data_IF_798719231278
#
_entry.id   IF_798719231278
#
_cell.length_a   1.000
_cell.length_b   1.000
_cell.length_c   1.000
_cell.angle_alpha   90.00
_cell.angle_beta   90.00
_cell.angle_gamma   90.00
#
_symmetry.space_group_name_H-M   'P 1'
#
loop_
_entity.id
_entity.type
_entity.pdbx_description
1 polymer ?
#
# COMPACT_ATOMS: atom_id res chain seq x y z
N UNK A 1 -60.22 -4.56 -76.33
CA UNK A 1 -59.85 -6.45 -75.78
C UNK A 1 -58.47 -6.09 -75.29
N UNK A 2 -58.01 -5.50 -74.29
CA UNK A 2 -56.89 -6.01 -73.63
C UNK A 2 -56.58 -5.76 -72.03
N UNK A 3 -57.25 -6.72 -71.19
CA UNK A 3 -57.20 -6.59 -69.77
C UNK A 3 -55.62 -6.41 -69.56
N UNK A 4 -55.00 -4.99 -68.83
CA UNK A 4 -54.01 -5.24 -68.13
C UNK A 4 -53.78 -5.76 -66.59
N UNK A 5 -53.52 -6.88 -66.30
CA UNK A 5 -52.95 -7.25 -64.84
C UNK A 5 -51.77 -6.14 -64.28
N UNK A 6 -52.33 -5.94 -63.25
CA UNK A 6 -51.61 -5.13 -62.09
C UNK A 6 -50.78 -6.29 -61.82
N UNK A 7 -49.81 -6.16 -61.01
CA UNK A 7 -49.30 -7.10 -60.44
C UNK A 7 -48.81 -6.06 -59.32
N UNK A 8 -49.48 -6.20 -57.89
CA UNK A 8 -48.67 -5.50 -56.41
C UNK A 8 -47.52 -6.29 -56.17
N UNK A 9 -46.40 -5.34 -55.94
CA UNK A 9 -45.26 -6.04 -55.51
C UNK A 9 -45.21 -5.55 -53.87
N UNK A 10 -45.31 -6.26 -53.13
CA UNK A 10 -45.65 -5.96 -51.56
C UNK A 10 -43.65 -5.81 -51.51
N UNK A 11 -43.38 -5.03 -50.96
CA UNK A 11 -42.02 -4.47 -50.48
C UNK A 11 -41.89 -4.13 -48.80
N UNK A 12 -42.13 -5.64 -48.77
CA UNK A 12 -41.32 -5.87 -47.37
C UNK A 12 -40.17 -5.27 -47.11
N UNK A 13 -40.48 -3.97 -46.72
CA UNK A 13 -38.89 -3.04 -46.10
C UNK A 13 -38.86 -3.49 -44.57
N UNK A 14 -37.53 -4.94 -44.21
CA UNK A 14 -37.19 -5.15 -43.30
C UNK A 14 -36.30 -4.00 -42.93
N UNK A 15 -37.16 -3.35 -41.99
CA UNK A 15 -36.44 -2.27 -40.69
C UNK A 15 -35.29 -3.13 -39.86
N UNK A 16 -34.31 -3.29 -40.45
CA UNK A 16 -33.24 -3.47 -39.65
C UNK A 16 -32.79 -2.27 -38.78
N UNK A 17 -34.10 -2.33 -37.32
CA UNK A 17 -33.26 -1.77 -35.95
C UNK A 17 -31.96 -1.69 -35.84
N UNK A 18 -30.78 -1.55 -36.71
CA UNK A 18 -29.41 -1.91 -36.30
C UNK A 18 -29.12 -0.86 -34.55
N UNK A 19 -29.19 -1.93 -33.63
CA UNK A 19 -29.48 -1.41 -32.20
C UNK A 19 -27.42 -0.86 -32.51
N UNK A 20 -27.66 0.25 -33.01
CA UNK A 20 -26.34 1.29 -32.83
C UNK A 20 -25.95 1.08 -30.73
N UNK A 21 -25.41 0.01 -31.17
CA UNK A 21 -25.01 -0.60 -29.10
C UNK A 21 -24.31 0.97 -28.85
N UNK A 22 -24.90 1.92 -28.53
CA UNK A 22 -24.11 3.03 -27.67
C UNK A 22 -22.56 2.30 -27.16
N UNK A 23 -21.69 2.17 -27.50
CA UNK A 23 -20.52 2.56 -26.71
C UNK A 23 -20.22 2.84 -25.12
N UNK A 24 -20.82 2.06 -24.25
CA UNK A 24 -20.91 2.02 -23.11
C UNK A 24 -19.15 2.59 -22.62
N UNK A 25 -19.97 4.19 -22.14
CA UNK A 25 -18.90 4.88 -21.56
C UNK A 25 -17.61 4.21 -20.96
N UNK A 26 -16.15 4.63 -20.62
CA UNK A 26 -15.35 3.46 -20.85
C UNK A 26 -15.48 4.59 -19.46
N UNK A 27 -15.12 3.25 -18.23
CA UNK A 27 -15.20 3.61 -16.54
C UNK A 27 -13.57 4.41 -16.35
N UNK A 28 -13.53 5.59 -16.05
CA UNK A 28 -12.92 6.23 -15.54
C UNK A 28 -12.06 5.82 -14.07
N UNK A 29 -10.77 5.76 -13.79
CA UNK A 29 -10.31 5.53 -12.63
C UNK A 29 -9.19 6.45 -12.43
N UNK A 30 -8.84 7.58 -11.72
CA UNK A 30 -7.44 8.10 -11.17
C UNK A 30 -6.71 7.08 -10.37
N UNK A 31 -5.57 6.99 -10.55
CA UNK A 31 -4.58 6.31 -9.98
C UNK A 31 -3.66 7.64 -9.44
N UNK A 32 -3.17 7.76 -8.18
CA UNK A 32 -2.79 8.65 -7.70
C UNK A 32 -1.45 7.50 -7.69
N UNK A 33 -0.30 8.10 -8.26
CA UNK A 33 1.07 7.74 -8.05
C UNK A 33 2.12 8.28 -7.48
N UNK A 34 2.96 7.73 -6.39
CA UNK A 34 3.99 8.27 -6.58
C UNK A 34 5.04 8.66 -7.35
N UNK A 35 5.34 9.42 -8.30
CA UNK A 35 6.27 9.18 -9.39
C UNK A 35 7.55 9.85 -9.78
N UNK A 36 7.83 10.86 -8.23
CA UNK A 36 8.62 11.50 -8.08
C UNK A 36 9.43 11.49 -6.65
N UNK A 37 10.37 11.90 -6.45
CA UNK A 37 11.27 11.35 -5.02
C UNK A 37 11.54 10.57 -4.45
N UNK A 38 11.98 10.18 -3.28
CA UNK A 38 12.13 9.10 -2.81
C UNK A 38 11.64 7.57 -2.80
N UNK A 39 10.57 7.73 -2.92
CA UNK A 39 9.63 6.54 -2.76
C UNK A 39 8.84 6.47 -4.28
N UNK A 40 9.54 6.87 -5.74
CA UNK A 40 9.45 6.28 -7.06
C UNK A 40 9.29 5.27 -7.35
N UNK A 41 10.33 4.33 -6.98
CA UNK A 41 9.81 3.31 -7.11
C UNK A 41 9.01 2.25 -6.57
N UNK A 42 8.13 2.97 -5.43
CA UNK A 42 7.37 2.20 -5.13
C UNK A 42 6.19 2.67 -5.94
N UNK A 43 5.84 3.72 -6.06
CA UNK A 43 4.84 4.22 -6.96
C UNK A 43 4.77 3.60 -8.30
N UNK A 44 5.95 3.69 -9.43
CA UNK A 44 5.83 2.93 -10.28
C UNK A 44 5.54 1.23 -10.18
N UNK A 45 5.69 0.81 -9.00
CA UNK A 45 5.67 -1.19 -8.57
C UNK A 45 4.28 -0.95 -8.33
N UNK A 46 3.44 0.17 -7.77
CA UNK A 46 2.14 0.04 -7.01
C UNK A 46 1.39 0.10 -8.45
N UNK A 47 1.56 1.02 -9.49
CA UNK A 47 1.08 1.24 -10.74
C UNK A 47 0.78 -0.63 -11.57
N UNK A 48 1.86 -0.93 -11.47
CA UNK A 48 2.09 -2.18 -12.06
C UNK A 48 0.98 -3.29 -11.77
N UNK A 49 1.50 -3.20 -10.08
CA UNK A 49 -0.05 -4.02 -9.61
C UNK A 49 -1.39 -3.80 -10.10
N UNK A 50 -1.78 -3.10 -9.81
CA UNK A 50 -2.79 -2.14 -10.55
C UNK A 50 -2.95 -2.66 -12.03
N UNK A 51 -2.64 -2.42 -13.03
CA UNK A 51 -2.43 -3.21 -14.22
C UNK A 51 -2.42 -4.57 -14.37
N UNK A 52 -1.83 -5.04 -14.03
CA UNK A 52 -1.71 -6.93 -13.76
C UNK A 52 -3.11 -7.21 -13.04
N UNK A 53 -3.93 -6.47 -12.02
CA UNK A 53 -5.56 -6.65 -11.66
C UNK A 53 -6.26 -6.40 -12.95
N UNK A 54 -6.21 -5.20 -13.50
CA UNK A 54 -7.41 -4.96 -14.26
C UNK A 54 -6.81 -6.09 -15.23
N UNK A 55 -5.76 -6.70 -16.04
CA UNK A 55 -5.38 -7.41 -16.87
C UNK A 55 -6.36 -8.60 -16.97
N UNK A 56 -6.07 -9.44 -15.82
CA UNK A 56 -6.55 -10.36 -15.10
C UNK A 56 -8.26 -10.33 -15.42
N UNK A 57 -8.59 -9.12 -15.61
CA UNK A 57 -10.59 -9.27 -15.32
C UNK A 57 -10.27 -8.67 -16.94
N UNK A 58 -9.15 -8.88 -18.06
CA UNK A 58 -9.89 -8.58 -19.63
C UNK A 58 -9.75 -7.39 -19.34
N UNK A 59 -9.41 -6.21 -19.30
CA UNK A 59 -9.54 -4.61 -18.85
C UNK A 59 -10.93 -4.60 -18.40
N UNK A 60 -11.85 -4.52 -18.12
CA UNK A 60 -13.37 -4.28 -17.90
C UNK A 60 -13.51 -4.95 -16.28
N UNK A 61 -14.80 -3.90 -16.01
CA UNK A 61 -15.40 -4.28 -14.85
C UNK A 61 -17.08 -4.46 -15.05
N UNK A 62 -17.59 -5.18 -14.90
CA UNK A 62 -18.95 -5.24 -15.28
C UNK A 62 -19.39 -5.15 -16.88
N UNK A 63 -18.63 -5.12 -17.44
CA UNK A 63 -18.26 -5.32 -18.95
C UNK A 63 -18.13 -3.92 -19.59
N UNK A 64 -17.72 -3.08 -18.72
CA UNK A 64 -17.40 -1.46 -19.10
C UNK A 64 -15.71 -1.78 -19.59
N UNK A 65 -15.04 -1.41 -20.45
CA UNK A 65 -13.98 -1.05 -20.29
C UNK A 65 -13.10 0.05 -19.49
N UNK A 66 -12.35 -0.30 -18.55
CA UNK A 66 -11.58 0.61 -17.56
C UNK A 66 -10.18 1.73 -18.13
N UNK A 67 -10.46 2.81 -17.83
CA UNK A 67 -9.25 3.68 -18.28
C UNK A 67 -8.90 4.01 -16.65
N UNK A 68 -7.56 4.16 -16.80
CA UNK A 68 -6.80 4.78 -15.87
C UNK A 68 -6.24 5.61 -16.24
N UNK A 69 -6.44 6.65 -15.80
CA UNK A 69 -5.42 8.15 -15.62
C UNK A 69 -4.44 8.43 -14.49
N UNK A 70 -3.26 8.18 -14.54
CA UNK A 70 -2.10 8.04 -14.00
C UNK A 70 -1.92 9.64 -13.61
N UNK A 71 -1.91 9.66 -12.48
CA UNK A 71 -1.45 11.28 -11.80
C UNK A 71 -0.53 11.33 -10.55
N UNK A 72 0.44 11.71 -11.43
CA UNK A 72 1.92 11.69 -10.62
C UNK A 72 1.82 12.54 -9.55
N UNK A 73 2.33 12.61 -8.21
CA UNK A 73 2.41 12.82 -6.90
C UNK A 73 3.96 12.69 -6.68
N UNK A 74 4.61 13.03 -5.21
CA UNK A 74 5.76 13.30 -4.79
C UNK A 74 5.83 12.94 -3.42
N UNK A 75 4.80 11.76 -3.01
CA UNK A 75 4.67 11.63 -1.15
C UNK A 75 4.19 12.93 -0.54
N UNK A 76 4.03 14.50 -1.11
CA UNK A 76 3.63 15.51 -0.57
C UNK A 76 2.03 15.37 -0.39
N UNK A 77 1.33 15.72 0.43
CA UNK A 77 -0.18 16.05 0.39
C UNK A 77 -0.63 17.48 -0.25
N UNK A 78 0.32 18.28 -0.92
CA UNK A 78 -0.55 19.54 -1.76
C UNK A 78 -0.46 18.75 -3.23
N UNK A 79 1.14 18.24 -3.86
CA UNK A 79 0.97 17.05 -4.55
C UNK A 79 -0.10 16.51 -4.98
N UNK A 80 -0.66 15.40 -4.23
CA UNK A 80 -1.54 14.91 -4.00
C UNK A 80 -3.10 15.57 -4.48
N UNK A 81 -3.54 16.76 -3.85
CA UNK A 81 -4.38 17.69 -3.69
C UNK A 81 -4.47 18.12 -4.79
N UNK A 82 -3.45 18.63 -5.72
CA UNK A 82 -3.43 19.08 -6.85
C UNK A 82 -3.70 18.33 -8.11
N UNK A 83 -3.24 16.89 -8.06
CA UNK A 83 -3.36 15.63 -8.89
C UNK A 83 -5.27 14.91 -8.56
N UNK A 84 -5.47 15.01 -7.66
CA UNK A 84 -6.93 14.81 -7.63
C UNK A 84 -8.02 15.87 -7.36
N UNK A 85 -7.86 16.68 -7.38
CA UNK A 85 -8.44 18.04 -8.17
C UNK A 85 -8.72 18.06 -9.81
N UNK A 86 -7.38 17.76 -10.36
CA UNK A 86 -7.13 17.37 -11.69
C UNK A 86 -7.87 16.30 -12.27
N UNK A 87 -8.07 15.07 -11.58
CA UNK A 87 -8.37 14.36 -12.11
C UNK A 87 -9.88 14.36 -11.73
N UNK A 88 -10.49 15.14 -10.87
CA UNK A 88 -12.16 15.50 -10.43
C UNK A 88 -12.11 16.60 -11.21
N UNK A 89 -12.08 17.18 -11.63
CA UNK A 89 -12.47 19.21 -11.81
C UNK A 89 -12.45 18.26 -13.64
N UNK A 90 -11.09 18.07 -14.05
CA UNK A 90 -10.72 18.20 -15.34
C UNK A 90 -11.02 16.70 -16.07
N UNK A 91 -10.61 15.81 -15.71
CA UNK A 91 -10.89 14.28 -16.18
C UNK A 91 -11.98 13.79 -15.90
N UNK A 92 -12.88 13.97 -14.70
CA UNK A 92 -14.38 14.25 -14.47
C UNK A 92 -14.29 12.50 -13.96
N UNK A 93 -12.97 12.00 -13.34
CA UNK A 93 -13.01 10.39 -12.97
C UNK A 93 -14.19 10.73 -11.04
N UNK A 94 -15.01 9.50 -10.81
CA UNK A 94 -15.65 9.53 -9.66
C UNK A 94 -14.82 8.19 -8.77
N UNK A 95 -13.93 7.91 -9.12
CA UNK A 95 -13.50 6.65 -8.79
C UNK A 95 -11.54 7.14 -8.61
N UNK A 96 -11.01 7.25 -7.65
CA UNK A 96 -9.86 7.10 -6.97
C UNK A 96 -9.15 6.20 -6.31
N UNK A 97 -7.97 5.56 -7.16
CA UNK A 97 -7.22 4.81 -6.29
C UNK A 97 -6.14 4.94 -5.77
N UNK A 98 -5.39 5.06 -5.01
CA UNK A 98 -3.97 5.43 -4.51
C UNK A 98 -5.06 6.20 -2.97
N UNK A 99 -4.22 7.62 -2.44
CA UNK A 99 -2.22 7.13 -2.50
C UNK A 99 -1.29 6.41 -2.06
N UNK A 100 0.22 6.96 -1.79
CA UNK A 100 1.10 6.28 -1.94
C UNK A 100 1.66 6.22 -0.34
N UNK A 101 1.50 7.36 0.08
CA UNK A 101 2.21 7.91 1.46
C UNK A 101 1.33 8.46 2.73
N UNK A 102 1.88 8.06 3.72
CA UNK A 102 0.80 8.05 4.83
C UNK A 102 0.15 10.14 4.84
N UNK A 103 0.77 10.69 4.73
CA UNK A 103 0.97 12.13 5.00
C UNK A 103 -0.38 12.55 3.37
N UNK A 104 0.09 11.95 2.19
CA UNK A 104 -1.16 12.03 1.24
C UNK A 104 -2.62 11.37 1.70
N UNK A 105 -2.26 10.56 2.27
CA UNK A 105 -3.88 9.32 2.99
C UNK A 105 -4.60 10.26 3.42
N UNK A 106 -4.09 11.13 4.73
CA UNK A 106 -4.46 12.19 5.63
C UNK A 106 -5.00 13.30 4.63
N UNK A 107 -4.45 14.20 3.91
CA UNK A 107 -4.88 14.86 3.07
C UNK A 107 -6.03 14.47 2.15
N UNK A 108 -6.09 13.65 1.47
CA UNK A 108 -7.26 12.62 0.46
C UNK A 108 -8.07 12.15 1.08
N UNK A 109 -8.38 11.70 2.74
CA UNK A 109 -9.32 11.70 3.53
C UNK A 109 -10.02 12.79 3.88
N UNK A 110 -9.59 14.05 3.73
CA UNK A 110 -9.77 15.31 4.12
C UNK A 110 -10.92 15.99 2.87
N UNK A 111 -10.06 15.77 1.94
CA UNK A 111 -10.29 16.04 0.22
C UNK A 111 -11.70 15.39 -0.25
N UNK A 112 -11.66 13.46 0.38
CA UNK A 112 -12.60 13.05 0.26
C UNK A 112 -14.36 13.42 0.37
N UNK A 113 -13.92 14.48 1.52
CA UNK A 113 -15.91 14.66 2.32
C UNK A 113 -15.77 15.82 1.68
N UNK A 114 -14.98 16.44 0.62
CA UNK A 114 -15.72 17.53 0.06
C UNK A 114 -15.79 17.46 -1.54
N UNK A 115 -16.07 15.82 -2.29
CA UNK A 115 -16.18 15.34 -2.93
C UNK A 115 -17.02 14.44 -3.04
N UNK A 116 -18.43 14.66 -2.08
CA UNK A 116 -19.41 13.16 -1.64
C UNK A 116 -19.52 12.64 -3.14
N UNK A 117 -19.24 12.75 -4.25
CA UNK A 117 -19.68 11.68 -5.36
C UNK A 117 -18.09 11.02 -5.78
N UNK A 118 -17.38 11.46 -5.01
CA UNK A 118 -16.15 10.59 -5.51
C UNK A 118 -15.75 9.95 -4.45
N UNK A 119 -15.37 8.60 -5.04
CA UNK A 119 -14.93 7.67 -3.85
C UNK A 119 -13.47 6.96 -3.93
N UNK A 120 -12.46 6.98 -2.94
CA UNK A 120 -11.08 7.00 -3.22
C UNK A 120 -10.85 5.74 -2.24
N UNK A 121 -10.03 4.83 -2.75
CA UNK A 121 -9.57 3.66 -2.36
C UNK A 121 -8.59 4.12 -2.05
N UNK A 122 -7.73 3.53 -1.38
CA UNK A 122 -6.49 3.87 -0.45
C UNK A 122 -5.83 2.46 -1.06
N UNK A 123 -4.60 3.28 -1.73
CA UNK A 123 -3.78 1.91 -2.46
C UNK A 123 -2.52 1.69 -1.57
N UNK A 124 -1.87 2.55 -0.85
CA UNK A 124 -0.71 2.36 0.06
C UNK A 124 -0.71 2.98 1.40
N UNK A 125 -1.03 4.03 1.59
CA UNK A 125 -0.93 5.14 2.72
C UNK A 125 -1.07 4.49 3.85
N UNK A 126 -0.05 4.60 5.10
CA UNK A 126 0.07 3.81 6.06
C UNK A 126 0.16 4.24 7.30
N UNK A 127 -0.84 5.71 7.61
CA UNK A 127 -0.94 6.26 8.81
C UNK A 127 -2.08 5.94 9.45
N UNK A 128 -1.89 6.00 10.77
CA UNK A 128 -3.46 5.77 11.26
C UNK A 128 -3.92 6.58 11.23
N UNK A 129 -4.04 7.42 11.62
CA UNK A 129 -4.97 8.82 11.50
C UNK A 129 -5.69 8.71 10.17
N UNK A 130 -5.56 7.99 9.15
CA UNK A 130 -6.53 8.42 7.73
C UNK A 130 -7.84 7.59 8.12
N UNK A 131 -7.52 6.37 8.58
CA UNK A 131 -9.31 5.91 8.44
C UNK A 131 -9.13 6.07 10.48
N UNK A 132 -8.54 6.02 11.67
CA UNK A 132 -9.03 6.13 12.70
C UNK A 132 -9.42 7.64 13.46
N UNK A 133 -8.64 8.40 12.74
CA UNK A 133 -9.02 10.20 13.02
C UNK A 133 -9.72 10.75 12.09
N UNK A 134 -11.56 10.80 12.63
CA UNK A 134 -12.39 11.74 11.77
C UNK A 134 -13.05 10.78 10.59
N UNK A 135 -13.03 9.97 9.98
CA UNK A 135 -12.60 9.01 9.26
C UNK A 135 -14.04 9.66 7.93
N UNK A 136 -13.72 9.33 6.57
CA UNK A 136 -14.46 10.29 5.24
C UNK A 136 -15.26 9.35 4.91
N UNK A 137 -16.62 8.98 5.11
CA UNK A 137 -17.57 8.14 4.38
C UNK A 137 -17.42 7.61 2.59
N UNK A 138 -16.22 8.63 2.41
CA UNK A 138 -16.01 7.76 0.82
C UNK A 138 -14.75 7.50 0.79
N UNK A 139 -13.91 7.30 2.10
CA UNK A 139 -12.65 6.50 1.48
C UNK A 139 -12.58 5.57 2.63
N UNK A 140 -12.05 4.09 1.49
CA UNK A 140 -11.76 2.76 1.85
C UNK A 140 -10.06 2.65 1.45
N UNK A 141 -10.01 1.47 2.96
CA UNK A 141 -8.69 1.25 2.80
C UNK A 141 -8.37 -0.15 3.10
N UNK A 142 -7.94 -0.94 1.66
CA UNK A 142 -7.71 -2.68 1.55
C UNK A 142 -6.68 -2.88 2.11
N UNK A 143 -5.36 -2.38 2.45
CA UNK A 143 -4.10 -2.84 3.14
C UNK A 143 -4.15 -2.37 4.75
N UNK A 144 -3.24 -2.73 5.21
CA UNK A 144 -2.87 -2.07 6.80
C UNK A 144 -2.59 -0.83 7.17
N UNK A 145 -2.62 0.02 8.04
CA UNK A 145 -1.58 1.29 8.23
C UNK A 145 -0.28 0.68 8.55
N UNK A 146 0.47 1.39 9.20
CA UNK A 146 1.91 1.16 9.46
C UNK A 146 2.02 0.06 11.23
N UNK A 147 1.19 0.53 11.94
CA UNK A 147 0.95 0.42 13.12
C UNK A 147 0.59 -1.15 12.64
N UNK A 148 0.06 -1.56 11.88
CA UNK A 148 -0.89 -3.04 11.97
C UNK A 148 0.34 -4.20 11.51
N UNK A 149 1.20 -3.40 10.56
CA UNK A 149 2.39 -3.74 9.53
C UNK A 149 3.36 -4.67 11.29
N UNK A 150 3.61 -3.40 11.92
CA UNK A 150 4.45 -4.08 13.11
C UNK A 150 4.15 -4.80 14.18
N UNK A 151 2.79 -5.28 13.84
CA UNK A 151 1.98 -6.35 14.78
C UNK A 151 2.93 -7.54 14.95
N UNK A 152 3.13 -8.02 16.55
CA UNK A 152 4.19 -8.81 16.53
C UNK A 152 5.82 -8.88 16.10
N UNK A 153 6.25 -7.52 15.84
CA UNK A 153 7.17 -7.36 15.77
C UNK A 153 8.05 -7.21 16.84
N UNK A 154 7.59 -6.16 17.75
CA UNK A 154 8.58 -5.65 18.65
C UNK A 154 8.21 -7.21 19.92
N UNK A 155 7.43 -7.85 19.89
CA UNK A 155 7.62 -8.91 21.11
C UNK A 155 8.90 -10.05 19.98
N UNK A 156 8.90 -10.32 18.94
CA UNK A 156 9.74 -11.12 18.20
C UNK A 156 11.68 -10.31 18.57
N UNK A 157 11.02 -9.28 18.48
CA UNK A 157 13.07 -8.80 18.42
C UNK A 157 13.41 -8.69 19.81
N UNK A 158 12.27 -8.18 21.00
CA UNK A 158 12.83 -8.61 21.89
C UNK A 158 12.73 -10.02 22.62
N UNK A 159 12.31 -11.08 22.52
CA UNK A 159 12.22 -12.74 22.73
C UNK A 159 12.98 -13.18 22.04
N UNK A 160 13.11 -13.29 20.57
CA UNK A 160 13.45 -14.05 19.60
C UNK A 160 15.10 -13.56 19.55
N UNK A 161 15.14 -12.60 19.20
CA UNK A 161 16.44 -11.67 18.81
C UNK A 161 16.91 -11.54 19.89
N UNK A 162 16.22 -11.26 21.37
CA UNK A 162 17.31 -10.74 22.14
C UNK A 162 17.54 -9.33 22.55
N UNK A 163 17.13 -8.49 21.44
CA UNK A 163 17.21 -7.01 21.28
C UNK A 163 16.41 -6.40 22.63
N UNK A 164 17.12 -5.55 23.36
CA UNK A 164 17.21 -5.04 24.81
C UNK A 164 16.72 -3.74 24.46
N UNK A 165 17.39 -3.12 23.93
CA UNK A 165 18.13 -1.81 23.95
C UNK A 165 18.04 -1.37 22.19
N UNK A 166 17.25 -0.26 21.97
CA UNK A 166 17.36 0.27 20.39
C UNK A 166 17.38 1.43 20.23
N UNK A 167 18.15 1.86 19.16
CA UNK A 167 17.97 3.49 18.79
C UNK A 167 16.81 3.36 17.40
N UNK A 168 15.98 4.48 17.19
CA UNK A 168 15.34 4.60 15.98
C UNK A 168 15.73 5.46 15.00
N UNK A 169 15.27 5.24 13.72
CA UNK A 169 16.08 6.39 12.38
C UNK A 169 14.86 5.98 11.81
N UNK A 170 14.06 7.33 11.39
CA UNK A 170 13.13 7.61 10.90
C UNK A 170 13.02 8.58 9.78
N UNK A 171 12.30 8.73 8.94
CA UNK A 171 11.74 9.42 7.67
C UNK A 171 10.45 10.61 9.02
N UNK A 172 11.01 12.20 8.88
CA UNK A 172 9.86 12.64 9.55
C UNK A 172 8.35 13.28 8.87
N UNK A 173 7.33 11.81 8.59
CA UNK A 173 6.14 12.21 8.51
C UNK A 173 5.25 11.18 9.06
N UNK A 174 4.06 10.71 8.85
CA UNK A 174 2.85 10.51 9.51
C UNK A 174 3.35 8.48 9.41
N UNK A 175 3.82 8.29 8.25
CA UNK A 175 4.03 6.35 8.59
C UNK A 175 4.81 6.46 9.23
N UNK A 176 5.85 6.43 8.69
CA UNK A 176 7.08 6.20 9.88
C UNK A 176 6.83 6.13 11.37
N UNK A 177 6.51 7.62 11.66
CA UNK A 177 5.66 7.64 13.06
C UNK A 177 4.87 6.14 13.66
N UNK A 178 3.58 5.90 12.43
CA UNK A 178 2.64 5.10 12.92
C UNK A 178 3.33 4.14 12.76
N UNK A 179 4.62 2.94 12.17
CA UNK A 179 5.08 1.93 12.07
C UNK A 179 6.10 1.83 13.46
N UNK A 180 6.96 3.16 13.84
CA UNK A 180 7.47 2.85 15.47
C UNK A 180 6.33 2.78 16.41
N UNK A 181 4.67 4.00 15.81
CA UNK A 181 3.99 3.26 17.39
C UNK A 181 3.70 1.75 17.09
N UNK A 182 3.59 1.29 16.02
CA UNK A 182 3.02 -0.23 16.25
C UNK A 182 4.34 -1.04 17.02
N UNK A 183 5.47 -0.77 16.27
CA UNK A 183 6.84 -1.61 16.88
C UNK A 183 6.73 -1.11 18.25
N UNK A 184 6.32 -0.43 19.30
CA UNK A 184 6.92 0.42 20.15
C UNK A 184 6.11 -0.65 20.96
N UNK A 185 4.22 -0.37 20.48
CA UNK A 185 3.38 -1.56 21.34
C UNK A 185 3.69 -2.79 21.86
N UNK A 186 3.96 -3.63 20.96
CA UNK A 186 4.50 -4.98 21.19
C UNK A 186 5.91 -5.05 22.35
N UNK A 187 6.82 -3.84 21.85
CA UNK A 187 8.65 -3.80 21.90
C UNK A 187 8.45 -3.85 23.57
N UNK A 188 7.78 -2.36 23.91
CA UNK A 188 7.90 -1.81 25.54
C UNK A 188 7.46 -2.73 26.34
N UNK A 189 5.98 -3.26 25.92
CA UNK A 189 5.09 -3.91 26.53
C UNK A 189 5.82 -5.48 27.02
N UNK A 190 7.11 -5.65 26.28
CA UNK A 190 7.85 -6.94 26.20
C UNK A 190 8.79 -6.71 27.40
N UNK A 191 9.72 -5.23 27.66
CA UNK A 191 9.81 -4.95 28.06
C UNK A 191 11.52 -4.43 27.72
N UNK A 192 11.40 -4.33 26.37
CA UNK A 192 12.30 -3.77 25.72
C UNK A 192 12.42 -1.45 25.94
N UNK A 193 13.54 -1.08 25.53
CA UNK A 193 13.71 0.26 25.85
C UNK A 193 14.51 0.62 24.24
N UNK A 194 13.54 1.80 23.79
CA UNK A 194 13.94 3.09 22.99
C UNK A 194 14.70 4.11 23.55
N UNK A 195 16.21 3.91 23.68
CA UNK A 195 16.84 5.02 24.05
C UNK A 195 16.76 6.68 23.29
N UNK A 196 16.60 6.29 22.14
CA UNK A 196 17.33 7.46 21.28
C UNK A 196 15.68 7.01 19.91
N UNK A 197 15.17 8.21 19.26
CA UNK A 197 14.67 8.37 17.96
C UNK A 197 15.26 10.17 17.30
N UNK A 198 16.08 9.10 16.20
CA UNK A 198 16.10 10.30 15.37
C UNK A 198 15.42 10.43 14.13
N UNK A 199 14.70 11.49 13.41
CA UNK A 199 14.05 11.88 12.60
C UNK A 199 14.33 13.09 11.40
N UNK A 200 14.80 12.24 10.44
CA UNK A 200 15.17 13.02 9.06
C UNK A 200 14.28 13.32 7.72
N UNK A 201 14.18 14.38 7.27
CA UNK A 201 13.10 15.03 5.96
C UNK A 201 12.82 13.65 4.82
N UNK A 202 11.78 13.42 4.43
CA UNK A 202 11.69 12.60 3.53
C UNK A 202 12.54 13.38 2.59
N UNK A 203 13.25 12.42 1.70
CA UNK A 203 13.93 12.62 0.32
C UNK A 203 15.68 13.02 0.74
N UNK A 204 16.47 12.95 2.45
CA UNK A 204 17.37 13.10 2.69
C UNK A 204 18.56 12.40 1.98
N UNK A 205 19.53 13.30 1.59
CA UNK A 205 21.05 13.11 0.60
C UNK A 205 21.90 12.32 1.77
N UNK A 206 21.93 13.49 3.19
CA UNK A 206 23.43 13.10 3.81
C UNK A 206 22.95 12.58 5.39
N UNK A 207 23.01 10.93 5.60
CA UNK A 207 22.87 10.68 7.03
C UNK A 207 24.04 10.80 7.76
N UNK A 208 24.95 11.43 7.79
CA UNK A 208 26.39 11.29 8.22
C UNK A 208 26.25 11.71 9.96
N UNK A 209 25.96 12.49 9.83
CA UNK A 209 25.34 13.20 11.53
C UNK A 209 24.32 12.11 12.27
N UNK A 210 23.40 11.74 11.86
CA UNK A 210 22.03 10.81 12.00
C UNK A 210 23.34 9.59 12.23
N UNK A 211 24.17 8.77 11.01
CA UNK A 211 24.75 7.80 11.96
C UNK A 211 25.88 7.49 13.21
N UNK A 212 26.39 9.27 12.74
CA UNK A 212 27.81 9.14 13.85
C UNK A 212 26.67 9.46 15.29
N UNK A 213 25.23 9.98 15.44
CA UNK A 213 24.89 9.71 16.30
C UNK A 213 23.87 8.77 17.12
N UNK A 214 24.18 7.47 16.61
CA UNK A 214 23.90 6.08 16.90
C UNK A 214 24.39 6.12 18.30
N UNK A 215 23.92 5.41 19.25
CA UNK A 215 24.67 5.38 20.58
C UNK A 215 25.38 3.93 20.16
N UNK A 216 26.60 3.48 21.04
CA UNK A 216 27.36 2.35 20.74
C UNK A 216 26.87 1.33 21.48
N UNK A 217 26.01 1.73 22.37
CA UNK A 217 25.32 0.74 23.15
C UNK A 217 23.61 0.12 23.17
N UNK A 218 23.65 0.31 22.21
CA UNK A 218 22.14 -0.39 21.30
C UNK A 218 22.17 -1.63 21.04
N UNK A 219 21.29 -2.98 20.97
CA UNK A 219 21.65 -3.92 20.94
C UNK A 219 21.37 -3.88 18.82
N UNK A 220 20.33 -3.02 18.24
CA UNK A 220 19.97 -2.58 17.06
C UNK A 220 19.43 -1.28 16.81
N UNK A 221 19.07 -0.83 15.88
CA UNK A 221 18.91 0.08 15.73
C UNK A 221 17.27 -0.13 14.91
N UNK A 222 16.15 0.54 14.70
CA UNK A 222 15.20 0.39 13.92
C UNK A 222 14.81 1.28 13.17
N UNK A 223 15.43 0.66 11.35
CA UNK A 223 15.10 1.73 10.26
C UNK A 223 13.64 1.98 9.75
N UNK A 224 13.15 3.09 10.14
CA UNK A 224 11.96 3.79 9.30
C UNK A 224 11.65 4.50 8.19
N UNK A 225 13.17 4.18 7.16
CA UNK A 225 13.34 4.56 6.29
C UNK A 225 12.44 4.16 5.03
N UNK A 226 12.77 4.13 4.13
CA UNK A 226 11.66 3.56 2.80
C UNK A 226 12.91 4.37 1.19
N UNK A 227 12.46 3.54 0.46
CA UNK A 227 13.34 3.80 -1.36
C UNK A 227 14.82 4.50 -1.32
N UNK A 228 14.45 5.46 -1.99
CA UNK A 228 15.89 5.94 -2.05
C UNK A 228 16.96 6.50 -1.06
N UNK A 229 16.03 6.71 0.13
CA UNK A 229 16.83 7.41 1.50
C UNK A 229 17.18 5.45 2.58
N UNK A 230 16.26 5.03 2.09
CA UNK A 230 17.12 3.85 2.68
C UNK A 230 18.31 2.97 2.21
N UNK A 231 18.81 3.64 0.67
CA UNK A 231 19.50 2.93 0.05
C UNK A 231 21.03 3.80 0.30
N UNK A 232 20.30 5.17 0.26
CA UNK A 232 21.41 6.56 0.59
C UNK A 232 21.79 6.24 2.18
N UNK A 233 21.30 5.73 3.45
CA UNK A 233 21.70 5.34 4.42
C UNK A 233 22.30 4.51 4.66
N UNK A 234 22.06 3.33 4.12
CA UNK A 234 22.88 1.93 3.86
C UNK A 234 24.36 2.05 3.53
N UNK A 235 24.39 2.63 2.02
CA UNK A 235 25.26 3.54 1.48
C UNK A 235 26.60 4.22 2.65
N UNK A 236 25.99 4.44 2.95
CA UNK A 236 26.95 5.98 4.07
C UNK A 236 27.13 4.97 5.02
N UNK A 237 25.90 4.22 6.00
CA UNK A 237 26.63 3.42 7.27
C UNK A 237 27.54 2.42 6.80
N UNK A 238 27.43 2.06 5.38
CA UNK A 238 28.30 0.85 5.17
C UNK A 238 30.30 1.36 5.16
N UNK A 239 29.98 2.94 4.44
CA UNK A 239 31.47 3.24 4.56
C UNK A 239 32.07 3.73 6.21
N UNK A 240 30.92 4.17 6.82
CA UNK A 240 31.27 3.83 8.20
C UNK A 240 32.24 2.56 8.76
N UNK A 241 32.05 1.89 8.69
CA UNK A 241 32.40 0.61 9.39
C UNK A 241 31.19 0.24 10.19
N UNK A 242 30.05 0.79 10.27
CA UNK A 242 29.41 0.80 11.36
C UNK A 242 29.05 -0.71 12.03
N UNK A 243 28.69 -1.19 12.96
CA UNK A 243 28.72 -2.68 13.38
C UNK A 243 27.04 -2.94 14.14
N UNK A 244 26.29 -1.88 14.38
CA UNK A 244 24.79 -1.85 14.72
C UNK A 244 24.25 -3.15 14.01
N UNK A 245 23.17 -3.91 14.45
CA UNK A 245 22.04 -4.64 14.10
C UNK A 245 21.08 -3.60 13.59
N UNK A 246 20.04 -3.98 12.55
CA UNK A 246 18.72 -3.86 12.00
C UNK A 246 17.89 -4.04 12.77
N UNK A 247 16.44 -3.58 12.62
CA UNK A 247 15.37 -4.03 12.47
C UNK A 247 14.88 -2.86 11.77
N UNK A 248 13.93 -3.85 10.69
CA UNK A 248 13.42 -2.93 9.41
C UNK A 248 12.03 -2.54 10.01
N UNK A 249 11.68 -1.46 9.38
CA UNK A 249 10.25 -0.94 8.96
C UNK A 249 9.84 -1.65 8.07
N UNK A 250 8.45 -2.32 7.30
CA UNK A 250 8.13 -2.98 6.22
C UNK A 250 8.72 -2.37 5.13
N UNK A 251 8.80 -0.96 4.47
CA UNK A 251 9.54 -0.95 3.20
C UNK A 251 11.28 -0.42 3.39
N UNK A 252 11.84 -0.52 4.97
CA UNK A 252 13.29 -0.76 4.55
C UNK A 252 13.68 -2.51 4.15
N UNK A 253 13.02 -3.26 4.54
CA UNK A 253 13.13 -4.46 3.77
C UNK A 253 12.25 -4.74 2.56
N UNK A 254 11.71 -4.05 1.57
CA UNK A 254 11.01 -4.07 0.70
C UNK A 254 11.63 -4.33 -0.88
N UNK A 255 11.08 -4.84 -1.77
CA UNK A 255 11.69 -5.15 -2.96
C UNK A 255 12.57 -3.89 -3.32
N UNK A 256 11.97 -2.76 -3.34
CA UNK A 256 12.16 -1.48 -3.89
C UNK A 256 13.22 -1.13 -3.03
N UNK A 257 13.92 -1.98 -2.06
CA UNK A 257 14.90 -1.58 -1.40
C UNK A 257 15.82 -2.77 -1.61
N UNK A 258 15.61 -4.12 -1.51
CA UNK A 258 16.78 -5.26 -1.31
C UNK A 258 17.09 -5.64 -2.86
N UNK A 259 16.15 -5.09 -3.95
CA UNK A 259 16.47 -5.25 -5.46
C UNK A 259 17.25 -4.04 -5.77
N UNK A 260 17.52 -2.97 -4.96
CA UNK A 260 18.99 -1.71 -5.19
C UNK A 260 19.68 -2.26 -5.78
N UNK A 261 20.46 -1.46 -6.60
CA UNK A 261 21.93 -1.51 -7.03
C UNK A 261 23.25 -1.37 -5.96
N UNK A 262 24.32 -1.97 -5.92
CA UNK A 262 25.32 -2.07 -4.94
C UNK A 262 25.13 -3.12 -3.84
N UNK A 263 26.42 -2.86 -3.21
CA UNK A 263 27.02 -3.89 -2.02
C UNK A 263 26.13 -3.93 -0.75
N UNK A 264 25.71 -2.65 -0.44
CA UNK A 264 24.93 -1.83 0.68
C UNK A 264 23.95 -2.44 1.18
N UNK A 265 23.17 -3.39 0.94
CA UNK A 265 22.14 -3.76 1.05
C UNK A 265 22.34 -4.95 1.54
N UNK A 266 23.67 -5.63 1.32
CA UNK A 266 23.72 -6.64 2.19
C UNK A 266 23.75 -6.79 3.61
N UNK A 267 23.80 -5.16 4.24
CA UNK A 267 23.64 -4.90 5.41
C UNK A 267 22.50 -5.32 5.78
N UNK A 268 21.56 -5.62 5.53
CA UNK A 268 19.94 -5.95 5.88
C UNK A 268 19.73 -7.28 6.20
N UNK A 269 20.95 -8.43 5.98
CA UNK A 269 20.97 -9.80 5.85
C UNK A 269 20.95 -9.69 7.15
N UNK A 270 19.89 -10.64 8.04
CA UNK A 270 19.67 -11.59 9.21
C UNK A 270 18.91 -10.06 9.92
N UNK A 271 18.59 -8.97 9.14
CA UNK A 271 17.44 -7.88 9.92
C UNK A 271 15.42 -8.35 10.06
N UNK A 272 15.64 -8.40 11.42
CA UNK A 272 13.97 -8.94 10.98
C UNK A 272 13.21 -7.53 10.77
N UNK A 273 12.37 -8.16 10.32
CA UNK A 273 11.15 -6.59 9.63
C UNK A 273 9.70 -7.39 9.78
N UNK A 274 8.43 -7.03 9.76
CA UNK A 274 7.27 -7.18 9.59
C UNK A 274 6.55 -6.22 8.65
N UNK A 275 5.52 -6.67 7.89
CA UNK A 275 4.54 -6.07 6.90
C UNK A 275 3.77 -6.64 6.00
N UNK A 276 3.00 -6.33 5.14
CA UNK A 276 1.96 -7.07 4.44
C UNK A 276 2.26 -8.31 3.33
N UNK A 277 3.94 -8.33 2.65
CA UNK A 277 4.15 -9.27 2.14
C UNK A 277 5.38 -10.31 2.67
N UNK A 278 5.40 -11.47 2.16
CA UNK A 278 6.66 -12.03 2.64
C UNK A 278 6.81 -12.66 1.45
N UNK A 279 8.22 -12.62 1.34
CA UNK A 279 8.50 -12.99 -0.53
C UNK A 279 8.49 -14.42 -0.44
N UNK A 280 9.01 -15.20 0.32
CA UNK A 280 9.07 -16.54 0.18
C UNK A 280 8.46 -17.39 1.27
N UNK A 281 7.23 -16.64 1.48
CA UNK A 281 6.02 -17.46 1.73
C UNK A 281 5.37 -18.60 0.89
N UNK A 282 5.00 -19.94 1.56
CA UNK A 282 4.82 -21.18 0.95
C UNK A 282 3.80 -21.05 0.28
N UNK A 283 2.55 -20.43 0.35
CA UNK A 283 1.35 -20.34 -0.09
C UNK A 283 1.18 -20.30 -1.89
N UNK A 284 0.53 -20.79 -2.12
CA UNK A 284 0.08 -21.24 -3.66
C UNK A 284 -0.83 -19.87 -4.06
N UNK A 285 -1.50 -18.96 -3.16
CA UNK A 285 -1.54 -17.68 -3.90
C UNK A 285 -0.84 -16.46 -3.96
N UNK A 286 0.10 -16.65 -2.92
CA UNK A 286 1.31 -16.28 -2.89
C UNK A 286 2.23 -16.98 -4.16
N UNK A 287 2.53 -17.64 -4.58
CA UNK A 287 3.26 -18.03 -5.40
C UNK A 287 2.83 -17.96 -6.89
N UNK A 288 1.31 -17.85 -6.87
CA UNK A 288 0.57 -17.27 -8.41
C UNK A 288 0.79 -16.10 -8.31
N UNK A 289 0.94 -15.16 -7.41
CA UNK A 289 0.69 -13.43 -7.35
C UNK A 289 2.14 -13.48 -7.95
N UNK A 290 3.08 -13.87 -7.48
CA UNK A 290 4.76 -13.64 -8.10
C UNK A 290 4.88 -14.29 -9.04
N UNK A 291 4.44 -15.58 -9.31
CA UNK A 291 4.53 -15.36 -11.05
C UNK A 291 3.61 -14.52 -12.07
N UNK A 292 2.19 -14.06 -11.76
CA UNK A 292 1.46 -13.57 -12.70
C UNK A 292 2.56 -12.04 -12.62
N UNK A 293 2.98 -11.35 -11.70
CA UNK A 293 3.72 -10.08 -11.34
C UNK A 293 4.86 -10.48 -12.41
N UNK A 294 5.72 -11.51 -12.37
CA UNK A 294 7.25 -11.89 -12.90
C UNK A 294 6.32 -12.22 -14.46
N UNK A 295 5.25 -12.93 -15.11
CA UNK A 295 4.86 -12.68 -16.46
C UNK A 295 4.62 -11.63 -17.15
N UNK A 296 3.90 -10.54 -16.33
CA UNK A 296 3.75 -9.32 -16.95
C UNK A 296 4.43 -8.22 -17.44
N UNK A 297 5.92 -8.21 -16.62
CA UNK A 297 6.57 -7.08 -17.08
C UNK A 297 8.46 -8.00 -17.16
N UNK A 298 9.09 -7.87 -18.41
CA UNK A 298 10.01 -8.20 -18.69
C UNK A 298 10.96 -8.02 -17.11
N UNK A 299 12.19 -8.64 -16.88
CA UNK A 299 12.87 -8.58 -15.49
C UNK A 299 13.89 -7.40 -15.37
N UNK A 300 14.12 -6.65 -16.53
CA UNK A 300 14.95 -5.47 -15.97
C UNK A 300 13.69 -4.38 -15.80
N UNK A 301 12.57 -4.51 -16.31
CA UNK A 301 11.06 -3.50 -15.44
C UNK A 301 10.59 -4.07 -14.34
N UNK A 302 11.28 -4.82 -13.66
CA UNK A 302 10.29 -5.34 -12.36
C UNK A 302 11.06 -5.50 -11.44
N UNK A 303 10.72 -6.04 -9.70
CA UNK A 303 11.39 -6.69 -9.15
C UNK A 303 11.40 -8.31 -9.04
N UNK A 304 11.88 -8.80 -8.24
CA UNK A 304 12.68 -10.43 -8.25
C UNK A 304 11.50 -10.84 -7.61
N UNK A 305 10.26 -10.36 -6.56
CA UNK A 305 9.46 -10.52 -5.76
C UNK A 305 7.90 -9.08 -6.17
N UNK A 306 6.74 -9.29 -6.45
CA UNK A 306 6.22 -8.09 -6.15
C UNK A 306 6.70 -7.11 -4.76
N UNK A 307 6.55 -5.93 -4.83
CA UNK A 307 6.68 -5.32 -3.52
C UNK A 307 5.12 -5.00 -2.97
N UNK A 308 5.55 -4.71 -1.48
CA UNK A 308 4.48 -4.09 -0.73
C UNK A 308 3.25 -2.94 -1.58
N UNK A 309 4.02 -2.31 -1.96
CA UNK A 309 3.06 -1.51 -2.94
C UNK A 309 2.19 -1.69 -4.06
N UNK A 310 3.03 -2.91 -5.31
CA UNK A 310 2.51 -3.34 -6.10
C UNK A 310 1.15 -4.31 -5.64
N UNK A 311 1.17 -4.78 -4.71
CA UNK A 311 0.77 -5.93 -3.55
C UNK A 311 -0.51 -5.13 -2.86
N UNK A 312 -0.39 -3.91 -2.61
CA UNK A 312 -1.29 -3.57 -2.05
C UNK A 312 -2.22 -2.51 -2.95
N UNK A 313 -1.85 -1.73 -3.99
CA UNK A 313 -2.56 -1.79 -5.45
C UNK A 313 -3.28 -2.59 -6.18
N UNK A 314 -3.01 -3.95 -6.34
CA UNK A 314 -3.26 -4.96 -6.47
C UNK A 314 -4.26 -5.12 -5.52
N UNK A 315 -4.60 -5.17 -4.28
CA UNK A 315 -5.83 -5.12 -3.43
C UNK A 315 -6.80 -4.51 -3.23
N UNK A 316 -6.12 -2.93 -3.16
CA UNK A 316 -7.10 -2.23 -3.46
C UNK A 316 -7.85 -2.08 -4.58
N UNK A 317 -7.26 -2.10 -6.00
CA UNK A 317 -8.10 -2.21 -6.94
C UNK A 317 -9.39 -3.28 -7.53
N UNK A 318 -8.31 -4.67 -6.74
CA UNK A 318 -9.09 -5.90 -6.76
C UNK A 318 -10.72 -5.33 -5.79
N UNK A 319 -10.49 -4.67 -4.60
CA UNK A 319 -11.47 -3.97 -3.40
C UNK A 319 -12.78 -3.32 -4.45
N UNK A 320 -11.95 -2.79 -5.14
CA UNK A 320 -12.73 -1.60 -5.93
C UNK A 320 -13.35 -2.14 -6.74
N UNK A 321 -13.03 -3.13 -7.84
CA UNK A 321 -13.52 -3.86 -8.89
C UNK A 321 -14.48 -4.66 -8.34
N UNK A 322 -14.27 -5.69 -7.21
CA UNK A 322 -15.61 -6.28 -6.62
C UNK A 322 -16.43 -5.53 -5.85
N UNK A 323 -16.50 -4.59 -5.63
CA UNK A 323 -17.47 -3.58 -5.20
C UNK A 323 -18.26 -3.16 -6.08
N UNK A 324 -17.56 -2.86 -7.52
CA UNK A 324 -18.38 -2.46 -8.86
C UNK A 324 -19.03 -3.14 -9.31
N UNK A 325 -18.82 -4.53 -9.41
CA UNK A 325 -19.20 -5.69 -9.99
C UNK A 325 -20.30 -5.95 -9.43
N UNK A 326 -21.02 -5.57 -8.05
CA UNK A 326 -21.97 -5.94 -7.48
C UNK A 326 -23.08 -4.74 -7.72
N UNK A 327 -22.48 -3.69 -8.24
CA UNK A 327 -23.57 -2.50 -8.61
C UNK A 327 -23.50 -2.02 -9.93
N UNK A 328 -23.28 -3.61 -11.03
CA UNK A 328 -22.66 -3.10 -12.35
C UNK A 328 -22.11 -2.18 -12.76
N UNK A 329 -21.45 -1.62 -12.65
CA UNK A 329 -20.52 -0.31 -12.30
C UNK A 329 -21.02 1.11 -12.97
N UNK A 330 -22.48 0.85 -11.84
CA UNK A 330 -23.33 2.16 -11.89
C UNK A 330 -23.36 2.90 -10.57
N UNK A 331 -22.20 4.04 -10.96
CA UNK A 331 -22.37 5.52 -10.17
C UNK A 331 -23.01 6.53 -10.23
N UNK A 332 -24.61 6.42 -11.18
CA UNK A 332 -25.48 7.39 -11.06
C UNK A 332 -25.87 8.19 -10.16
N UNK A 333 -26.21 7.34 -8.67
CA UNK A 333 -26.26 7.93 -7.58
C UNK A 333 -24.99 8.60 -6.73
N UNK A 334 -24.07 9.14 -7.23
CA UNK A 334 -22.95 9.26 -6.87
C UNK A 334 -22.15 8.53 -5.81
N UNK A 335 -22.47 7.17 -6.42
CA UNK A 335 -21.91 5.74 -6.29
C UNK A 335 -22.13 5.87 -4.27
N UNK A 336 -23.46 6.24 -3.96
CA UNK A 336 -23.32 5.90 -2.68
C UNK A 336 -23.93 3.97 -2.78
N UNK A 337 -24.14 3.55 -3.80
CA UNK A 337 -25.03 2.30 -3.56
C UNK A 337 -23.62 1.39 -3.99
N UNK A 338 -22.46 1.60 -4.38
CA UNK A 338 -21.63 1.20 -4.78
C UNK A 338 -20.28 1.31 -3.34
N UNK A 339 -20.43 2.04 -2.67
CA UNK A 339 -20.12 2.31 -1.22
C UNK A 339 -20.55 1.72 0.00
N UNK A 340 -21.77 1.13 -0.34
CA UNK A 340 -22.43 0.18 0.46
C UNK A 340 -22.22 -1.29 -0.02
N UNK A 341 -22.01 -1.50 -1.13
CA UNK A 341 -21.31 -2.40 -1.51
C UNK A 341 -19.92 -2.45 -0.79
N UNK A 342 -19.06 -1.82 -1.13
CA UNK A 342 -17.56 -1.45 -0.88
C UNK A 342 -17.71 -2.17 0.45
N UNK A 343 -18.14 -1.42 1.67
CA UNK A 343 -17.77 -1.65 2.80
C UNK A 343 -18.01 -3.08 3.39
N UNK A 344 -18.68 -4.32 2.44
CA UNK A 344 -18.74 -5.61 2.61
C UNK A 344 -18.09 -6.45 1.71
N UNK A 345 -17.11 -5.77 0.86
CA UNK A 345 -16.18 -7.10 0.26
C UNK A 345 -14.92 -7.75 0.91
N UNK A 346 -15.15 -8.66 0.87
CA UNK A 346 -14.08 -9.47 1.50
C UNK A 346 -13.23 -10.18 0.59
N UNK A 347 -11.90 -10.03 0.45
CA UNK A 347 -11.06 -10.39 -0.42
C UNK A 347 -10.30 -11.61 -0.04
N UNK A 348 -10.07 -12.46 -0.93
CA UNK A 348 -9.29 -13.44 -0.77
C UNK A 348 -7.88 -13.51 -1.46
N UNK A 349 -7.94 -12.25 -0.77
CA UNK A 349 -6.08 -11.90 -1.55
C UNK A 349 -5.21 -12.93 -1.18
N UNK A 350 -4.20 -12.47 -2.38
CA UNK A 350 -2.80 -13.01 -2.57
C UNK A 350 -2.05 -13.07 -1.16
N UNK A 351 -2.30 -12.38 -0.47
CA UNK A 351 -1.14 -12.23 0.90
C UNK A 351 -2.25 -12.28 2.05
N UNK A 352 -3.37 -13.54 1.50
CA UNK A 352 -4.47 -13.81 2.68
C UNK A 352 -5.36 -12.92 2.56
N UNK A 353 -6.38 -13.01 3.65
CA UNK A 353 -8.11 -12.55 3.68
C UNK A 353 -8.21 -10.95 3.99
N UNK A 354 -8.94 -10.53 3.65
CA UNK A 354 -9.11 -9.02 3.76
C UNK A 354 -10.48 -8.77 4.00
N UNK A 355 -10.80 -8.09 4.99
CA UNK A 355 -12.18 -7.54 5.10
C UNK A 355 -11.87 -6.19 5.88
N UNK A 356 -13.38 -5.29 5.78
CA UNK A 356 -13.01 -3.62 6.09
C UNK A 356 -13.99 -3.73 7.95
N UNK A 357 -13.29 -3.15 8.61
CA UNK A 357 -13.89 -2.40 9.59
C UNK A 357 -15.25 -1.66 9.58
N UNK A 358 -16.27 -1.35 10.72
CA UNK A 358 -16.84 -0.08 10.56
C UNK A 358 -15.98 1.23 10.05
N UNK A 359 -14.80 1.67 10.09
CA UNK A 359 -14.17 2.58 9.89
C UNK A 359 -13.28 2.36 8.20
N UNK A 360 -13.81 1.47 7.99
CA UNK A 360 -13.63 1.03 6.23
C UNK A 360 -11.95 0.87 5.81
N UNK A 361 -11.13 0.39 7.17
CA UNK A 361 -9.55 -0.17 7.88
C UNK A 361 -10.17 -1.56 7.27
N UNK A 362 -9.25 -2.00 6.79
CA UNK A 362 -8.87 -3.63 6.42
C UNK A 362 -8.55 -4.03 7.55
N UNK A 363 -9.05 -5.01 7.84
CA UNK A 363 -8.75 -6.52 8.59
C UNK A 363 -7.53 -7.43 8.19
N UNK A 364 -6.43 -7.42 8.45
CA UNK A 364 -5.88 -8.49 6.91
C UNK A 364 -4.61 -9.04 8.15
N UNK A 365 -3.87 -10.11 6.96
CA UNK A 365 -2.83 -10.94 8.15
C UNK A 365 -1.41 -10.29 8.04
N UNK A 366 -0.17 -10.08 8.92
CA UNK A 366 0.78 -9.66 8.68
C UNK A 366 1.75 -10.67 8.88
N UNK A 367 3.05 -10.09 8.22
CA UNK A 367 3.80 -11.44 8.23
C UNK A 367 5.59 -10.56 9.34
N UNK A 368 5.74 -11.80 9.73
CA UNK A 368 7.21 -11.76 10.30
C UNK A 368 7.99 -12.56 9.51
N UNK A 369 9.49 -11.43 9.08
CA UNK A 369 10.14 -12.10 8.10
C UNK A 369 11.71 -11.47 8.42
N UNK A 370 12.26 -12.61 8.08
CA UNK A 370 13.97 -11.72 8.32
C UNK A 370 14.79 -11.68 6.83
N UNK A 371 15.21 -10.63 6.85
CA UNK A 371 16.21 -10.37 5.77
C UNK A 371 16.98 -11.86 5.52
N UNK A 372 17.40 -12.40 4.29
CA UNK A 372 18.18 -13.68 3.67
C UNK A 372 19.10 -13.29 2.32
N UNK A 373 20.20 -13.96 2.08
CA UNK A 373 20.38 -13.92 0.52
C UNK A 373 20.11 -15.45 0.28
N UNK A 374 19.52 -15.41 -1.13
CA UNK A 374 19.02 -16.59 -1.65
C UNK A 374 20.26 -17.07 -2.59
N UNK A 375 20.40 -18.28 -2.98
CA UNK A 375 21.69 -18.97 -3.60
C UNK A 375 22.01 -18.12 -5.17
N UNK A 376 20.63 -17.21 -5.56
CA UNK A 376 21.47 -16.70 -6.72
C UNK A 376 22.09 -15.20 -6.19
N UNK A 377 22.03 -14.52 -4.74
CA UNK A 377 22.81 -13.82 -4.03
C UNK A 377 21.74 -12.53 -4.52
N UNK A 378 20.51 -12.75 -4.57
CA UNK A 378 19.18 -11.55 -4.40
C UNK A 378 19.03 -11.83 -2.70
N UNK A 379 18.73 -10.47 -2.16
CA UNK A 379 18.32 -10.39 -0.90
C UNK A 379 16.63 -10.80 -1.11
N UNK A 380 15.84 -11.52 0.17
CA UNK A 380 14.80 -11.59 -0.09
C UNK A 380 14.02 -11.68 1.30
N UNK A 381 12.98 -11.66 1.57
CA UNK A 381 12.23 -11.99 3.08
C UNK A 381 12.17 -12.83 3.00
N UNK A 382 12.67 -13.85 3.71
CA UNK A 382 12.24 -15.38 4.79
C UNK A 382 11.41 -15.03 4.89
N UNK A 383 10.14 -16.33 5.14
CA UNK A 383 8.99 -16.25 6.16
C UNK A 383 9.50 -16.58 7.26
N UNK A 384 9.06 -16.34 8.33
CA UNK A 384 8.87 -16.71 10.10
C UNK A 384 7.60 -16.90 10.38
N UNK A 385 6.80 -16.43 10.40
CA UNK A 385 5.44 -16.21 11.14
C UNK A 385 4.10 -15.78 10.39
N UNK A 386 3.09 -15.91 10.15
CA UNK A 386 1.92 -15.02 10.45
C UNK A 386 1.86 -14.31 11.41
N UNK A 387 1.25 -13.13 11.46
CA UNK A 387 0.00 -12.55 12.56
C UNK A 387 -1.25 -12.14 12.19
N UNK A 388 -2.50 -13.63 12.14
CA UNK A 388 -3.45 -13.05 11.36
C UNK A 388 -4.47 -12.38 11.85
N UNK A 389 -5.66 -11.48 11.28
CA UNK A 389 -6.63 -10.60 11.72
C UNK A 389 -6.43 -9.41 12.13
N UNK A 390 -5.41 -8.86 12.26
CA UNK A 390 -4.74 -7.71 12.70
C UNK A 390 -5.73 -6.52 12.32
N UNK A 391 -6.23 -5.83 13.44
CA UNK A 391 -6.86 -4.91 13.16
C UNK A 391 -6.57 -3.41 13.75
N UNK A 392 -7.05 -2.18 13.30
CA UNK A 392 -6.69 -0.97 13.78
C UNK A 392 -5.86 -0.67 15.14
N UNK A 393 -6.50 -1.80 16.02
CA UNK A 393 -6.52 -1.51 17.65
C UNK A 393 -5.13 -2.19 17.93
N UNK A 394 -4.74 -3.26 17.14
CA UNK A 394 -3.64 -4.87 17.16
C UNK A 394 -3.82 -5.19 18.42
N UNK A 395 -5.30 -5.44 18.64
CA UNK A 395 -6.23 -6.58 20.11
C UNK A 395 -6.13 -5.60 21.23
N UNK A 396 -5.74 -4.45 21.04
CA UNK A 396 -6.14 -3.99 22.46
C UNK A 396 -7.87 -3.11 22.18
N UNK A 397 -8.32 -3.33 23.67
CA UNK A 397 -9.69 -2.40 23.80
C UNK A 397 -9.55 -1.12 22.95
N UNK A 398 -10.67 -0.93 22.69
CA UNK A 398 -10.73 0.54 22.05
C UNK A 398 -10.38 1.60 22.97
N UNK A 399 -10.52 2.09 24.25
CA UNK A 399 -10.45 2.58 25.76
C UNK A 399 -8.64 2.20 25.84
N UNK A 400 -8.17 1.49 25.30
CA UNK A 400 -6.94 0.79 26.39
C UNK A 400 -5.63 1.81 24.84
N UNK A 401 -6.66 1.42 23.44
CA UNK A 401 -5.74 1.89 22.54
C UNK A 401 -6.16 3.48 22.52
N UNK A 402 -7.23 3.67 22.36
CA UNK A 402 -7.04 5.52 22.71
C UNK A 402 -6.19 6.01 23.78
N UNK A 403 -6.21 5.25 24.84
CA UNK A 403 -5.68 6.34 26.10
C UNK A 403 -3.89 5.93 25.80
N UNK A 404 -3.24 5.18 25.02
CA UNK A 404 -2.22 5.29 23.92
C UNK A 404 -2.13 6.55 23.27
N UNK A 405 -2.67 7.31 22.96
CA UNK A 405 -2.88 8.37 22.06
C UNK A 405 -2.70 8.54 20.77
N UNK A 406 -2.11 9.11 19.44
CA UNK A 406 -1.93 9.25 18.14
C UNK A 406 -0.37 8.79 17.89
N UNK A 407 0.02 8.15 16.82
CA UNK A 407 1.06 8.29 16.38
C UNK A 407 1.81 9.26 16.43
N UNK A 408 3.39 9.66 17.25
CA UNK A 408 4.03 10.98 17.26
C UNK A 408 5.80 10.51 17.04
N UNK A 409 6.39 11.51 16.88
CA UNK A 409 8.19 11.61 16.81
C UNK A 409 8.40 10.81 18.52
N UNK A 410 7.38 10.89 19.25
CA UNK A 410 7.96 10.47 20.35
C UNK A 410 7.43 9.24 21.03
N UNK A 411 6.14 9.46 20.49
CA UNK A 411 4.53 8.79 21.23
C UNK A 411 4.60 7.31 20.17
N UNK A 412 4.29 5.92 21.27
CA UNK A 412 4.30 5.37 22.45
C UNK A 412 6.04 6.22 23.15
N UNK A 413 6.09 6.44 24.29
CA UNK A 413 7.86 6.04 25.25
C UNK A 413 7.51 4.94 25.80
N UNK A 414 8.27 4.38 25.54
CA UNK A 414 8.64 3.16 26.12
C UNK A 414 9.61 3.62 27.52
N UNK A 415 8.46 3.49 28.46
CA UNK A 415 8.54 3.72 30.29
C UNK A 415 9.24 2.47 30.59
N UNK A 416 10.73 2.91 31.34
CA UNK A 416 11.23 1.59 31.84
C UNK A 416 10.23 1.19 33.14
#
# INVERSE_FOLDING_TARGET
MRKALMAAVAACALIAAGSTGQAQEKLKIGVLATLSGALTSGGEDGVRGAQIALKQRGGKIAGREVEFIIAATDASPDSALRAARKLVEQDKVQLILGPLSGSEGIAMRDYSKTVPNVTVVDASSGALETTYVNPSPNYFRFNSNGAMWMAGLGEYVFKDKGYKKLAVIGEDYSFPYTQVFGFALGYCKAGGQIVQRQWVPLGTKDFGSVIANIPDDVDAVFLGLGGGDSVNFLNQYGQTGGKAKFVGGSIMVDQTVLSSRGAAKKLLVGTPSSGGVADAWDDPKWKAWVKAYQDAFPADKRFASPSLFATNYYNAFSGMAAGLEKVNADLSDGGAKFRAELAKVELDAPNGPIKLDDDRQAIATTFITEVVEAPNGDLTNKFVRTVPNVSKTMGLSAEAFKAVGLPSRTNPECKP
#
